data_IF_600296118125
#
_entry.id   IF_600296118125
#
_cell.length_a   1.000
_cell.length_b   1.000
_cell.length_c   1.000
_cell.angle_alpha   90.00
_cell.angle_beta   90.00
_cell.angle_gamma   90.00
#
_symmetry.space_group_name_H-M   'P 1'
#
loop_
_entity.id
_entity.type
_entity.pdbx_description
1 polymer ?
#
# COMPACT_ATOMS: atom_id res chain seq x y z
N UNK A 1 -13.53 -11.58 -18.95
CA UNK A 1 -14.06 -10.20 -19.48
C UNK A 1 -15.22 -9.78 -18.85
N UNK A 2 -14.72 -8.68 -18.16
CA UNK A 2 -15.89 -7.90 -17.17
C UNK A 2 -16.02 -6.52 -18.03
N UNK A 3 -17.37 -6.85 -18.31
CA UNK A 3 -17.66 -5.60 -19.17
C UNK A 3 -17.33 -3.68 -18.54
N UNK A 4 -17.45 -3.20 -19.66
CA UNK A 4 -17.13 -1.87 -19.85
C UNK A 4 -18.52 -1.24 -19.31
N UNK A 5 -19.02 -0.15 -18.30
CA UNK A 5 -20.11 0.43 -18.06
C UNK A 5 -19.10 1.71 -18.47
N UNK A 6 -20.51 2.42 -19.21
CA UNK A 6 -20.48 3.92 -19.42
C UNK A 6 -20.61 4.40 -18.23
N UNK A 7 -19.31 5.83 -17.94
CA UNK A 7 -19.84 6.64 -16.83
C UNK A 7 -19.34 6.00 -15.12
N UNK A 8 -18.91 4.94 -15.06
CA UNK A 8 -18.31 4.45 -13.92
C UNK A 8 -16.85 5.17 -13.60
N UNK A 9 -16.33 5.15 -12.40
CA UNK A 9 -15.12 5.97 -12.03
C UNK A 9 -14.14 5.83 -12.91
N UNK A 10 -13.38 5.47 -13.66
CA UNK A 10 -12.37 5.43 -14.69
C UNK A 10 -13.02 5.93 -15.70
N UNK A 11 -14.35 6.12 -16.31
CA UNK A 11 -14.16 6.91 -17.27
C UNK A 11 -14.56 8.43 -17.26
N UNK A 12 -15.17 9.07 -15.92
CA UNK A 12 -15.11 10.25 -15.43
C UNK A 12 -13.79 10.40 -15.06
N UNK A 13 -12.99 9.54 -14.72
CA UNK A 13 -11.31 9.73 -14.12
C UNK A 13 -10.64 10.44 -15.36
N UNK A 14 -10.74 10.14 -16.50
CA UNK A 14 -10.45 9.81 -18.32
C UNK A 14 -10.87 11.50 -18.55
N UNK A 15 -11.89 11.78 -18.13
CA UNK A 15 -12.67 13.41 -18.83
C UNK A 15 -12.04 13.87 -17.68
N UNK A 16 -11.53 13.91 -16.78
CA UNK A 16 -11.15 14.77 -15.79
C UNK A 16 -9.47 15.42 -16.07
N UNK A 17 -9.04 14.77 -16.78
CA UNK A 17 -7.65 14.16 -17.14
C UNK A 17 -7.55 14.59 -18.66
N UNK A 18 -7.83 14.88 -19.17
CA UNK A 18 -8.09 14.54 -20.42
C UNK A 18 -7.20 15.78 -21.36
N UNK A 19 -6.97 16.54 -20.11
CA UNK A 19 -6.10 18.13 -20.82
C UNK A 19 -4.44 17.35 -20.42
N UNK A 20 -4.35 16.37 -19.67
CA UNK A 20 -2.54 16.26 -19.34
C UNK A 20 -1.73 15.32 -19.83
N UNK A 21 -1.51 15.75 -20.67
CA UNK A 21 -0.97 14.56 -21.92
C UNK A 21 0.46 13.56 -21.43
N UNK A 22 0.76 13.77 -20.21
CA UNK A 22 1.84 13.18 -19.12
C UNK A 22 1.01 12.33 -17.83
N UNK A 23 -0.50 12.10 -18.31
CA UNK A 23 -1.13 11.35 -17.26
C UNK A 23 -1.99 10.00 -18.21
N UNK A 24 -1.51 8.64 -18.32
CA UNK A 24 -2.35 7.51 -18.37
C UNK A 24 -3.22 7.06 -17.53
N UNK A 25 -4.56 7.15 -17.43
CA UNK A 25 -5.41 6.29 -16.70
C UNK A 25 -5.53 4.91 -17.09
N UNK A 26 -5.57 3.80 -16.22
CA UNK A 26 -5.31 2.23 -16.60
C UNK A 26 -6.68 2.22 -15.34
N UNK A 27 -7.61 1.32 -16.01
CA UNK A 27 -8.60 0.78 -14.72
C UNK A 27 -7.95 -0.31 -15.13
N UNK A 28 -7.35 -0.90 -13.61
CA UNK A 28 -7.13 -2.46 -12.98
C UNK A 28 -6.95 -2.78 -11.43
N UNK A 29 -6.64 -3.16 -11.12
CA UNK A 29 -6.48 -3.66 -9.90
C UNK A 29 -4.72 -3.46 -9.51
N UNK A 30 -4.71 -2.25 -8.15
CA UNK A 30 -3.79 -1.63 -8.44
C UNK A 30 -2.26 -1.90 -7.86
N UNK A 31 -2.81 -3.44 -6.87
CA UNK A 31 -2.06 -4.33 -5.88
C UNK A 31 -1.26 -5.02 -7.47
N UNK A 32 -1.94 -5.29 -8.21
CA UNK A 32 -1.67 -5.66 -9.87
C UNK A 32 -0.24 -4.76 -10.89
N UNK A 33 -0.43 -3.33 -9.95
CA UNK A 33 0.42 -2.66 -10.75
C UNK A 33 1.63 -2.17 -10.10
N UNK A 34 2.66 -1.21 -11.09
CA UNK A 34 3.06 -1.24 -12.03
C UNK A 34 3.45 -2.99 -12.94
N UNK A 35 3.86 -2.87 -14.11
CA UNK A 35 3.88 -3.84 -14.78
C UNK A 35 5.74 -3.73 -15.54
N UNK A 36 5.98 -2.55 -14.88
CA UNK A 36 7.38 -2.03 -15.58
C UNK A 36 7.69 -1.40 -14.56
N UNK A 37 9.61 -1.58 -14.86
CA UNK A 37 10.36 -0.98 -13.06
C UNK A 37 9.77 0.41 -13.40
N UNK A 38 9.73 1.29 -11.80
CA UNK A 38 9.30 3.27 -11.69
C UNK A 38 10.21 3.21 -10.75
N UNK A 39 10.59 4.76 -11.03
CA UNK A 39 10.91 5.70 -9.98
C UNK A 39 10.24 5.93 -8.46
N UNK A 40 9.01 6.00 -8.96
CA UNK A 40 8.26 6.45 -8.00
C UNK A 40 6.84 5.49 -7.81
N UNK A 41 6.40 5.08 -6.53
CA UNK A 41 4.52 4.71 -6.43
C UNK A 41 4.24 5.18 -4.76
N UNK A 42 2.91 5.96 -5.49
CA UNK A 42 2.14 6.67 -4.69
C UNK A 42 1.25 5.68 -4.15
N UNK A 43 0.36 4.83 -2.94
CA UNK A 43 -0.90 4.64 -3.27
C UNK A 43 -1.36 5.57 -2.27
N UNK A 44 -2.86 5.98 -2.73
CA UNK A 44 -3.65 6.73 -1.90
C UNK A 44 -4.67 6.06 -1.36
N UNK A 45 -4.57 4.95 -1.29
CA UNK A 45 -5.46 3.67 -0.12
C UNK A 45 -5.08 3.05 0.87
N UNK A 46 -5.42 2.46 1.69
CA UNK A 46 -4.62 1.54 2.94
C UNK A 46 -4.66 0.08 2.41
N UNK A 47 -3.60 -0.39 3.49
CA UNK A 47 -3.65 -1.82 2.77
C UNK A 47 -3.21 -2.36 4.35
N UNK A 48 -2.97 -3.40 4.49
CA UNK A 48 -2.00 -4.34 5.19
C UNK A 48 -0.88 -4.69 5.30
N UNK A 49 -0.70 -4.75 3.85
CA UNK A 49 0.84 -5.22 3.57
C UNK A 49 1.06 -4.54 1.95
N UNK A 50 2.17 -4.08 1.97
CA UNK A 50 2.68 -4.04 0.44
C UNK A 50 2.75 -4.73 -0.46
N UNK A 51 1.81 -4.24 -1.91
CA UNK A 51 1.90 -5.81 -2.67
C UNK A 51 3.11 -6.05 -2.76
N UNK A 52 3.59 -7.16 -3.54
CA UNK A 52 4.98 -7.73 -3.92
C UNK A 52 5.54 -7.06 -4.91
N UNK A 53 4.35 -7.08 -6.38
CA UNK A 53 4.07 -6.25 -7.67
C UNK A 53 5.02 -4.91 -7.19
N UNK A 54 4.46 -4.06 -6.05
CA UNK A 54 4.95 -2.42 -5.76
C UNK A 54 6.19 -2.48 -5.47
N UNK A 55 6.91 -3.70 -5.00
CA UNK A 55 8.23 -3.66 -3.95
C UNK A 55 9.49 -4.20 -5.30
N UNK A 56 8.32 -5.13 -6.17
CA UNK A 56 9.31 -5.95 -6.97
C UNK A 56 10.03 -4.78 -8.21
N UNK A 57 8.97 -4.04 -8.98
CA UNK A 57 9.05 -3.33 -9.55
C UNK A 57 9.69 -1.78 -9.47
N UNK A 58 9.87 -1.64 -8.30
CA UNK A 58 10.91 0.00 -7.70
C UNK A 58 12.31 -0.31 -8.12
N UNK A 59 12.92 0.74 -9.18
CA UNK A 59 14.01 0.93 -9.56
C UNK A 59 15.19 1.09 -8.18
N UNK A 60 16.48 0.98 -8.38
CA UNK A 60 17.49 1.29 -7.04
C UNK A 60 17.32 2.58 -6.45
N UNK A 61 16.91 3.14 -5.81
CA UNK A 61 16.24 4.37 -5.20
C UNK A 61 14.91 4.76 -5.31
N UNK A 62 14.50 4.17 -5.72
CA UNK A 62 12.91 4.50 -6.37
C UNK A 62 12.47 4.19 -4.51
N UNK A 63 11.26 4.79 -4.57
CA UNK A 63 10.05 5.35 -3.48
C UNK A 63 8.88 4.90 -3.56
N UNK A 64 8.14 4.11 -2.31
CA UNK A 64 6.80 3.76 -2.22
C UNK A 64 6.28 4.28 -1.43
N UNK A 65 5.32 4.80 -1.38
CA UNK A 65 4.44 5.73 -0.59
C UNK A 65 3.12 4.72 -0.58
N UNK A 66 2.98 4.38 0.85
CA UNK A 66 1.65 3.91 0.84
C UNK A 66 0.89 3.91 2.75
N UNK A 67 -0.08 4.35 2.93
CA UNK A 67 -1.14 3.73 4.23
C UNK A 67 -1.00 3.10 4.78
N UNK A 68 -0.26 2.13 5.75
CA UNK A 68 -0.43 0.71 6.11
C UNK A 68 -1.28 0.69 7.31
N UNK A 69 -2.13 -0.20 7.34
CA UNK A 69 -3.14 -0.19 8.75
C UNK A 69 -3.93 -1.66 8.20
N UNK A 70 -4.53 -1.33 9.76
CA UNK A 70 -6.00 -2.55 10.02
C UNK A 70 -7.05 -2.19 9.31
N UNK A 71 -7.91 -2.74 8.55
CA UNK A 71 -9.47 -2.23 7.50
C UNK A 71 -10.37 -2.34 9.24
N UNK A 72 -11.20 -1.52 9.14
CA UNK A 72 -12.86 -1.50 10.03
C UNK A 72 -13.80 -0.72 9.39
N UNK A 73 -14.63 -1.57 9.39
CA UNK A 73 -15.90 -0.80 8.64
C UNK A 73 -16.44 0.81 9.31
N UNK A 74 -16.57 1.60 8.35
CA UNK A 74 -16.93 3.16 8.93
C UNK A 74 -18.19 2.84 9.50
N UNK A 75 -18.17 4.37 10.02
CA UNK A 75 -19.63 4.14 11.30
C UNK A 75 -20.69 4.31 10.27
N UNK A 76 -20.58 4.99 9.09
CA UNK A 76 -21.48 4.99 8.93
C UNK A 76 -21.81 5.26 7.39
N UNK A 77 -20.63 4.58 6.61
CA UNK A 77 -20.13 4.94 5.29
C UNK A 77 -20.18 3.01 4.70
N UNK A 78 -20.41 2.56 3.85
CA UNK A 78 -20.33 1.13 3.66
C UNK A 78 -18.97 1.00 2.81
N UNK A 79 -17.81 1.51 3.60
CA UNK A 79 -16.79 1.08 3.03
C UNK A 79 -15.64 0.86 4.56
N UNK A 80 -14.74 0.23 3.96
CA UNK A 80 -13.62 0.15 5.21
C UNK A 80 -12.57 1.47 5.23
N UNK A 81 -12.00 1.22 6.33
CA UNK A 81 -10.91 2.67 6.45
C UNK A 81 -9.74 2.11 7.26
N UNK A 82 -8.88 2.76 7.30
CA UNK A 82 -7.92 2.91 8.57
C UNK A 82 -7.93 4.01 9.62
N UNK A 83 -8.33 3.66 10.31
CA UNK A 83 -8.47 4.59 11.76
C UNK A 83 -7.17 4.90 12.78
N UNK A 84 -6.76 3.95 12.73
CA UNK A 84 -5.26 3.38 13.16
C UNK A 84 -4.53 3.04 12.49
N UNK A 85 -3.89 3.80 11.62
CA UNK A 85 -2.36 3.33 10.21
C UNK A 85 -1.65 4.09 10.53
N UNK A 86 -0.63 4.19 9.69
CA UNK A 86 0.61 5.22 9.17
C UNK A 86 0.77 5.32 8.10
N UNK A 87 1.20 6.43 7.56
CA UNK A 87 1.91 6.62 6.43
C UNK A 87 3.49 5.84 6.49
N UNK A 88 3.31 4.94 5.33
CA UNK A 88 4.42 4.50 5.09
C UNK A 88 5.96 4.90 3.87
N UNK A 89 6.86 5.35 4.07
CA UNK A 89 7.84 4.98 3.01
C UNK A 89 8.42 4.14 2.90
N UNK A 90 8.67 3.89 1.74
CA UNK A 90 10.17 2.66 1.65
C UNK A 90 10.74 2.79 -0.18
N UNK A 91 12.11 3.02 0.52
CA UNK A 91 13.19 2.90 -0.47
C UNK A 91 13.41 1.78 -0.96
N UNK A 92 13.92 2.00 -2.12
CA UNK A 92 14.93 0.54 -2.66
C UNK A 92 16.24 0.84 -2.57
N UNK A 93 16.70 0.17 -1.52
CA UNK A 93 18.08 0.27 -1.68
C UNK A 93 19.16 -0.74 -2.23
N UNK A 94 20.37 -0.41 -2.47
CA UNK A 94 21.13 -1.40 -3.20
C UNK A 94 20.65 -3.52 -2.74
N UNK A 95 20.84 -3.21 -1.44
CA UNK A 95 20.52 -4.54 -0.83
C UNK A 95 19.25 -4.36 -0.04
N UNK A 96 18.03 -4.90 -0.07
CA UNK A 96 16.58 -4.63 0.28
C UNK A 96 16.22 -3.16 0.44
N UNK A 97 15.48 -2.82 1.23
CA UNK A 97 14.49 -1.56 1.60
C UNK A 97 14.74 -1.01 2.79
N UNK A 98 14.91 0.41 3.01
CA UNK A 98 15.02 1.18 3.92
C UNK A 98 13.38 1.79 3.73
N UNK A 99 12.96 1.81 4.98
CA UNK A 99 11.25 2.34 5.78
C UNK A 99 11.34 3.31 6.59
N UNK A 100 10.29 4.17 6.77
CA UNK A 100 10.38 5.30 7.43
C UNK A 100 8.62 5.44 7.67
N UNK A 101 8.35 5.81 9.22
CA UNK A 101 7.22 6.42 8.82
C UNK A 101 6.91 7.45 8.64
N UNK A 102 5.67 8.51 8.24
CA UNK A 102 5.41 9.13 7.70
C UNK A 102 4.04 10.24 8.91
N UNK A 103 4.23 8.74 9.67
CA UNK A 103 2.98 9.46 10.98
C UNK A 103 1.68 8.99 10.75
N UNK A 104 0.57 9.00 11.76
CA UNK A 104 -0.69 8.09 11.63
C UNK A 104 -1.43 9.27 10.72
N UNK A 105 -2.28 8.62 10.13
CA UNK A 105 -3.23 9.48 9.15
C UNK A 105 -4.77 7.98 8.37
N UNK A 106 -5.51 8.71 8.79
CA UNK A 106 -7.07 8.03 8.44
C UNK A 106 -6.82 7.68 6.65
N UNK A 107 -7.27 6.64 6.08
CA UNK A 107 -7.48 6.48 4.43
C UNK A 107 -8.60 5.52 4.32
N UNK A 108 -9.28 5.73 3.15
CA UNK A 108 -9.79 4.59 2.57
C UNK A 108 -9.51 3.24 2.71
N UNK A 109 -9.83 2.15 3.02
CA UNK A 109 -9.07 0.92 2.66
C UNK A 109 -9.08 0.36 1.18
N UNK A 110 -8.03 -0.26 1.33
CA UNK A 110 -8.67 -1.00 -0.30
C UNK A 110 -9.49 -2.50 -0.72
N UNK A 111 -10.08 -2.63 -1.37
CA UNK A 111 -11.11 -3.41 -1.91
C UNK A 111 -10.08 -4.76 -2.51
N UNK A 112 -10.68 -5.74 -2.39
CA UNK A 112 -10.11 -6.96 -2.91
C UNK A 112 -8.69 -7.14 -2.21
N UNK A 113 -8.33 -6.10 -1.68
CA UNK A 113 -6.67 -6.87 -1.10
C UNK A 113 -6.85 -7.93 -0.45
N UNK A 114 -5.68 -9.12 -0.81
CA UNK A 114 -5.30 -10.58 -0.36
C UNK A 114 -5.72 -10.14 1.26
N UNK A 115 -6.72 -10.43 1.96
CA UNK A 115 -6.68 -10.19 3.06
C UNK A 115 -5.41 -11.21 3.69
N UNK A 116 -4.69 -10.61 4.85
CA UNK A 116 -3.94 -11.56 5.60
C UNK A 116 -4.70 -12.29 6.66
N UNK A 117 -4.22 -13.54 6.68
CA UNK A 117 -4.48 -14.71 7.83
C UNK A 117 -5.20 -13.40 9.05
N UNK A 118 -5.89 -13.93 9.90
CA UNK A 118 -6.62 -13.62 11.42
C UNK A 118 -5.59 -13.21 12.40
N UNK A 119 -4.16 -13.81 12.26
CA UNK A 119 -3.31 -13.68 13.37
C UNK A 119 -1.97 -13.16 12.58
N UNK A 120 -1.86 -12.65 11.42
CA UNK A 120 -0.74 -11.10 11.01
C UNK A 120 -2.06 -10.42 11.39
N UNK A 121 -3.01 -10.24 10.92
CA UNK A 121 -3.73 -8.70 11.04
C UNK A 121 -3.99 -8.35 12.44
N UNK A 122 -4.56 -9.23 13.25
CA UNK A 122 -4.13 -8.86 14.74
C UNK A 122 -2.72 -8.54 15.40
N UNK A 123 -1.82 -9.16 14.47
CA UNK A 123 -0.05 -8.35 14.74
C UNK A 123 0.03 -7.39 14.25
N UNK A 124 0.00 -6.61 13.24
CA UNK A 124 -0.25 -5.53 12.67
C UNK A 124 -0.99 -4.96 13.52
N UNK A 125 -2.30 -5.02 13.96
CA UNK A 125 -3.30 -4.01 15.06
C UNK A 125 -2.31 -4.01 16.42
N UNK A 126 -1.66 -4.85 16.67
CA UNK A 126 -0.85 -4.61 18.47
C UNK A 126 0.24 -3.77 17.96
N UNK A 127 1.09 -3.93 17.15
CA UNK A 127 2.39 -3.20 16.31
C UNK A 127 1.95 -1.73 16.04
N UNK A 128 0.69 -1.31 15.79
CA UNK A 128 0.43 -0.46 15.47
C UNK A 128 -0.03 0.42 16.75
N UNK A 129 -0.66 -0.21 17.71
CA UNK A 129 -1.00 0.05 19.02
C UNK A 129 0.25 0.79 19.95
N UNK A 130 1.10 -0.29 19.86
CA UNK A 130 2.64 0.48 20.42
C UNK A 130 2.99 2.11 20.17
N UNK A 131 2.70 2.20 19.08
CA UNK A 131 2.97 3.77 18.66
C UNK A 131 4.43 3.70 18.61
N UNK A 132 5.27 3.05 18.03
CA UNK A 132 6.60 2.59 18.14
C UNK A 132 6.82 3.42 16.28
N UNK A 133 5.94 3.22 15.28
CA UNK A 133 5.82 4.03 14.46
C UNK A 133 7.10 4.45 13.98
N UNK A 134 8.14 5.67 14.82
CA UNK A 134 8.71 6.30 14.45
C UNK A 134 10.45 5.24 14.73
N UNK A 135 10.32 4.59 15.08
CA UNK A 135 11.69 3.39 15.31
C UNK A 135 11.67 2.20 13.98
N UNK A 136 10.55 2.75 12.71
CA UNK A 136 11.11 1.99 11.51
C UNK A 136 11.88 2.22 10.59
N UNK A 137 12.80 1.35 10.24
CA UNK A 137 13.92 1.82 9.70
C UNK A 137 13.90 0.91 8.47
N UNK A 138 13.46 -0.47 8.24
CA UNK A 138 13.71 -1.02 7.40
C UNK A 138 12.54 -2.02 6.56
N UNK A 139 12.36 -2.76 5.73
CA UNK A 139 10.98 -3.77 5.57
C UNK A 139 12.27 -4.83 5.23
N UNK A 140 11.75 -6.18 5.47
CA UNK A 140 12.67 -7.43 5.88
C UNK A 140 11.79 -8.75 5.12
N UNK A 141 12.41 -9.26 4.56
CA UNK A 141 11.20 -10.64 3.87
C UNK A 141 11.63 -11.54 5.11
N UNK A 142 10.43 -12.50 5.32
CA UNK A 142 10.08 -13.62 6.60
C UNK A 142 11.06 -14.81 6.45
N UNK A 143 12.00 -14.82 5.40
CA UNK A 143 13.39 -15.55 6.00
C UNK A 143 14.53 -14.31 6.42
N UNK A 144 14.51 -13.75 5.91
CA UNK A 144 15.56 -12.71 6.63
C UNK A 144 15.65 -11.53 8.01
N UNK A 145 14.07 -11.83 8.57
CA UNK A 145 13.82 -11.43 9.51
C UNK A 145 14.63 -11.75 10.89
N UNK A 146 15.45 -11.05 11.57
CA UNK A 146 15.92 -11.27 12.89
C UNK A 146 15.69 -10.56 13.80
N UNK A 147 15.00 -10.48 15.00
CA UNK A 147 13.92 -9.86 16.07
C UNK A 147 14.54 -8.30 16.42
N UNK A 148 14.04 -7.18 16.18
CA UNK A 148 12.48 -7.07 16.33
C UNK A 148 12.13 -6.99 14.97
N UNK A 149 10.98 -7.72 14.44
CA UNK A 149 10.59 -7.60 12.98
C UNK A 149 9.12 -8.01 13.15
N UNK A 150 8.04 -6.95 12.83
CA UNK A 150 7.23 -6.52 12.53
C UNK A 150 6.31 -7.80 11.78
N UNK A 151 6.76 -7.29 10.66
CA UNK A 151 5.77 -8.45 9.19
C UNK A 151 7.33 -8.41 8.39
N UNK A 152 6.97 -9.26 7.56
CA UNK A 152 8.18 -10.03 6.75
C UNK A 152 7.36 -10.96 5.64
N UNK A 153 7.20 -10.58 4.35
CA UNK A 153 6.62 -10.70 3.05
C UNK A 153 7.45 -11.91 2.62
N UNK A 154 6.45 -12.53 1.68
CA UNK A 154 7.45 -13.15 0.59
C UNK A 154 8.12 -12.76 -0.75
N UNK A 155 8.97 -12.98 -1.26
CA UNK A 155 10.09 -12.42 -2.25
C UNK A 155 8.63 -12.14 -3.06
#
# INVERSE_FOLDING_TARGET
MTSWRPGGPAARLHGNLAGAANIEVICADGAAQPEFPVDAIYVNFGVARPAERWLHHLKPGGRLVLPLGVPQMHATLPVRVIEQGMGLMITREHAGFAARSLGAKPFVFAQGAAELPDADMDTLRRSLETGHDQRIRSLVSRQAARAPAWFAGKD
#
